data_IF_675536839925
#
_entry.id   IF_675536839925
#
_cell.length_a   1.000
_cell.length_b   1.000
_cell.length_c   1.000
_cell.angle_alpha   90.00
_cell.angle_beta   90.00
_cell.angle_gamma   90.00
#
_symmetry.space_group_name_H-M   'P 1'
#
loop_
_entity.id
_entity.type
_entity.pdbx_description
1 polymer ?
#
# COMPACT_ATOMS: atom_id res chain seq x y z
N UNK A 1 17.01 -20.46 -4.62
CA UNK A 1 15.84 -20.89 -4.52
C UNK A 1 15.67 -20.40 -2.57
N UNK A 2 16.55 -20.17 -1.64
CA UNK A 2 16.10 -19.69 -0.27
C UNK A 2 15.51 -18.34 -0.45
N UNK A 3 15.58 -17.23 -1.39
CA UNK A 3 14.98 -16.35 -1.42
C UNK A 3 13.83 -16.19 -1.95
N UNK A 4 13.09 -16.55 -3.06
CA UNK A 4 11.78 -17.11 -3.22
C UNK A 4 11.65 -17.63 -2.49
N UNK A 5 11.53 -18.44 -1.40
CA UNK A 5 10.63 -18.88 -0.19
C UNK A 5 10.74 -17.73 1.11
N UNK A 6 11.68 -16.68 1.11
CA UNK A 6 11.08 -15.53 1.77
C UNK A 6 10.27 -14.63 1.39
N UNK A 7 10.21 -14.72 -0.08
CA UNK A 7 9.19 -13.76 -0.52
C UNK A 7 8.25 -14.10 -0.87
N UNK A 8 7.84 -15.55 -1.18
CA UNK A 8 6.59 -16.20 -1.19
C UNK A 8 6.29 -15.81 0.25
N UNK A 9 7.14 -16.13 1.48
CA UNK A 9 6.50 -15.84 2.94
C UNK A 9 5.65 -14.75 3.27
N UNK A 10 6.69 -13.35 2.89
CA UNK A 10 6.22 -12.41 2.95
C UNK A 10 5.06 -11.79 2.32
N UNK A 11 4.53 -12.30 1.29
CA UNK A 11 3.72 -11.85 0.16
C UNK A 11 2.52 -13.04 0.86
N UNK A 12 2.13 -13.85 1.42
CA UNK A 12 1.00 -14.94 0.73
C UNK A 12 0.08 -14.24 2.27
N UNK A 13 0.10 -12.82 2.95
CA UNK A 13 -0.35 -12.19 3.87
C UNK A 13 -1.39 -11.66 2.75
N UNK A 14 -0.42 -11.06 1.87
CA UNK A 14 -0.95 -9.36 0.76
C UNK A 14 -1.12 -10.58 -0.32
N UNK A 15 -1.51 -11.75 -0.35
CA UNK A 15 -2.23 -11.86 -1.87
C UNK A 15 -4.05 -12.08 -1.55
N UNK A 16 -3.96 -12.02 -0.20
CA UNK A 16 -5.78 -12.03 0.10
C UNK A 16 -5.99 -10.99 0.42
N UNK A 17 -5.48 -9.54 -0.45
CA UNK A 17 -5.70 -7.67 -0.30
C UNK A 17 -6.70 -7.71 -1.36
N UNK A 18 -7.59 -7.07 -1.34
CA UNK A 18 -8.44 -6.66 -2.81
C UNK A 18 -7.97 -6.35 -4.14
N UNK A 19 -8.20 -6.60 -5.03
CA UNK A 19 -8.03 -5.96 -6.58
C UNK A 19 -8.20 -4.68 -6.43
N UNK A 20 -9.43 -4.30 -6.08
CA UNK A 20 -9.63 -3.06 -5.93
C UNK A 20 -9.78 -2.14 -4.62
N UNK A 21 -9.10 -1.11 -4.78
CA UNK A 21 -9.63 -0.84 -2.95
C UNK A 21 -10.02 0.46 -3.20
N UNK A 22 -11.25 0.93 -2.64
CA UNK A 22 -12.02 1.76 -2.43
C UNK A 22 -12.19 2.89 -1.33
N UNK A 23 -11.74 4.33 -1.62
CA UNK A 23 -11.62 5.40 -0.56
C UNK A 23 -12.32 6.59 -1.18
N UNK A 24 -13.62 6.58 -0.60
CA UNK A 24 -14.55 8.09 -0.36
C UNK A 24 -14.77 7.61 -2.34
N UNK A 25 -14.68 8.23 -3.31
CA UNK A 25 -15.10 7.96 -4.27
C UNK A 25 -14.37 7.38 -5.57
N UNK A 26 -12.79 7.57 -4.76
CA UNK A 26 -11.59 7.12 -5.39
C UNK A 26 -11.72 5.49 -5.37
N UNK A 27 -10.99 4.78 -6.56
CA UNK A 27 -11.04 3.92 -6.70
C UNK A 27 -9.11 3.66 -7.43
N UNK A 28 -8.75 2.48 -6.60
CA UNK A 28 -7.13 2.25 -6.31
C UNK A 28 -6.99 1.12 -7.22
N UNK A 29 -5.81 0.27 -7.77
CA UNK A 29 -5.48 -0.65 -8.34
C UNK A 29 -4.37 -1.15 -7.49
N UNK A 30 -4.36 -2.51 -6.99
CA UNK A 30 -3.52 -3.67 -6.52
C UNK A 30 -2.40 -3.96 -7.18
N UNK A 31 -0.98 -3.14 -7.06
CA UNK A 31 -0.05 -4.39 -7.71
C UNK A 31 0.76 -4.89 -6.53
N UNK A 32 0.51 -5.98 -6.52
CA UNK A 32 1.19 -7.10 -5.43
C UNK A 32 2.32 -7.31 -6.06
N UNK A 33 3.48 -7.57 -4.63
CA UNK A 33 4.72 -7.38 -4.30
C UNK A 33 5.42 -6.42 -5.37
N UNK A 34 5.30 -5.16 -5.47
CA UNK A 34 5.95 -3.91 -5.80
C UNK A 34 5.55 -2.82 -4.54
N UNK A 35 6.35 -2.07 -4.33
CA UNK A 35 6.00 -0.78 -3.92
C UNK A 35 6.30 0.62 -4.68
N UNK A 36 4.87 1.35 -4.77
CA UNK A 36 5.06 2.54 -5.53
C UNK A 36 6.32 3.59 -4.86
N UNK A 37 7.12 4.24 -5.76
CA UNK A 37 8.31 5.33 -5.80
C UNK A 37 7.37 6.76 -6.25
N UNK A 38 7.35 7.46 -5.18
CA UNK A 38 6.91 8.89 -5.19
C UNK A 38 6.74 9.75 -3.81
N UNK A 39 6.71 10.77 -3.26
CA UNK A 39 6.58 11.84 -2.37
C UNK A 39 5.60 11.12 -1.75
N UNK A 40 6.38 10.93 -0.42
CA UNK A 40 5.73 10.52 1.20
C UNK A 40 5.22 11.72 1.53
N UNK A 41 4.20 11.59 1.69
CA UNK A 41 2.98 12.24 2.54
C UNK A 41 2.76 11.99 3.61
N UNK A 42 2.50 10.62 3.96
CA UNK A 42 2.16 10.24 6.02
C UNK A 42 2.95 8.95 5.67
N UNK A 43 2.53 8.43 6.96
CA UNK A 43 3.12 7.27 7.41
C UNK A 43 2.84 6.69 8.87
N UNK A 44 2.11 4.71 8.58
CA UNK A 44 1.65 4.48 9.50
C UNK A 44 2.34 3.68 9.78
N UNK A 45 2.41 2.93 11.64
CA UNK A 45 3.32 1.92 11.59
C UNK A 45 2.32 0.61 12.76
N UNK A 46 2.79 -0.22 12.50
CA UNK A 46 2.18 -0.90 13.77
C UNK A 46 0.27 -0.94 13.53
N UNK A 47 0.28 -1.37 12.69
CA UNK A 47 -1.38 -1.63 12.00
C UNK A 47 -1.63 -2.90 12.08
N UNK A 48 -2.66 -2.96 12.29
CA UNK A 48 -4.01 -4.37 12.48
C UNK A 48 -3.81 -4.54 11.09
N UNK A 49 -4.62 -3.86 10.26
CA UNK A 49 -5.00 -3.98 9.16
C UNK A 49 -4.71 -2.98 8.40
N UNK A 50 -5.41 -2.56 6.93
CA UNK A 50 -5.86 -1.57 5.83
C UNK A 50 -6.53 -0.52 6.29
N UNK A 51 -7.03 -0.97 7.02
CA UNK A 51 -8.35 0.36 7.19
C UNK A 51 -8.36 1.68 7.82
N UNK A 52 -7.17 1.46 9.02
CA UNK A 52 -6.57 3.12 9.37
C UNK A 52 -5.46 3.57 7.79
N UNK A 53 -4.94 3.05 7.19
CA UNK A 53 -4.47 3.62 5.88
C UNK A 53 -5.55 4.27 4.79
N UNK A 54 -6.43 3.31 4.40
CA UNK A 54 -7.57 4.26 3.91
C UNK A 54 -8.39 5.26 4.13
N UNK A 55 -8.62 5.24 5.84
CA UNK A 55 -9.36 6.30 6.75
C UNK A 55 -8.14 7.86 6.68
N UNK A 56 -7.03 7.30 6.65
CA UNK A 56 -6.13 8.79 6.72
C UNK A 56 -6.05 9.27 5.31
N UNK A 57 -5.74 8.20 4.25
CA UNK A 57 -6.17 8.80 2.72
C UNK A 57 -7.62 9.39 2.04
N UNK A 58 -8.53 8.89 3.04
CA UNK A 58 -10.01 9.50 2.83
C UNK A 58 -9.74 10.93 3.20
N UNK A 59 -9.31 10.95 4.61
CA UNK A 59 -8.87 12.59 5.17
C UNK A 59 -8.13 13.93 4.28
N UNK A 60 -7.32 13.03 3.87
CA UNK A 60 -6.40 13.80 2.46
C UNK A 60 -7.68 14.35 1.26
N UNK A 61 -7.78 12.97 0.92
CA UNK A 61 -8.84 13.32 -0.45
C UNK A 61 -10.24 14.41 0.11
N UNK A 62 -10.90 14.40 1.54
CA UNK A 62 -11.68 15.15 1.71
C UNK A 62 -11.31 16.75 1.97
N UNK A 63 -10.30 16.94 2.21
CA UNK A 63 -9.62 18.24 2.29
C UNK A 63 -9.09 19.05 1.20
N UNK A 64 -9.19 18.18 -0.28
CA UNK A 64 -9.02 18.48 -1.26
C UNK A 64 -7.46 18.20 -1.58
N UNK A 65 -6.92 17.42 -0.71
CA UNK A 65 -5.32 16.97 -1.43
C UNK A 65 -5.11 15.65 -1.98
N UNK A 66 -3.75 15.60 -2.40
CA UNK A 66 -4.14 14.13 -3.50
C UNK A 66 -3.30 12.88 -2.25
N UNK A 67 -4.36 11.98 -2.53
CA UNK A 67 -3.80 10.91 -1.92
C UNK A 67 -3.45 9.48 -3.43
N UNK A 68 -2.21 9.76 -4.34
CA UNK A 68 -2.04 8.97 -5.63
C UNK A 68 -1.68 7.82 -5.35
N UNK A 69 -1.00 7.05 -4.36
CA UNK A 69 -0.58 5.87 -4.09
C UNK A 69 -0.39 5.26 -2.32
N UNK A 70 -1.12 4.18 -2.31
CA UNK A 70 -0.74 3.71 -0.62
C UNK A 70 0.44 2.73 -1.36
N UNK A 71 1.22 2.60 -0.25
CA UNK A 71 2.11 1.48 0.29
C UNK A 71 1.87 0.55 1.14
N UNK A 72 1.20 -0.60 1.38
CA UNK A 72 1.13 -1.38 2.54
C UNK A 72 2.37 -2.60 2.48
N UNK A 73 2.66 -2.67 3.61
CA UNK A 73 3.93 -3.43 3.72
C UNK A 73 4.06 -4.56 4.73
N UNK A 74 4.00 -5.81 5.32
CA UNK A 74 4.36 -6.32 5.52
C UNK A 74 5.90 -7.19 6.38
N UNK A 75 6.00 -6.36 7.42
CA UNK A 75 7.68 -6.64 8.23
C UNK A 75 7.28 -7.48 8.72
N UNK A 76 8.24 -8.50 9.04
CA UNK A 76 8.92 -9.87 9.53
C UNK A 76 9.70 -9.43 10.49
N UNK A 77 9.57 -8.93 12.03
CA UNK A 77 10.77 -8.52 12.77
C UNK A 77 10.90 -10.00 13.67
N UNK A 78 12.07 -10.33 14.78
CA UNK A 78 12.25 -10.97 15.56
C UNK A 78 10.97 -11.13 16.64
N UNK A 79 10.32 -9.83 16.71
CA UNK A 79 8.99 -9.78 17.59
C UNK A 79 7.16 -10.32 17.01
N UNK A 80 7.37 -10.59 16.17
CA UNK A 80 6.17 -10.91 15.42
C UNK A 80 6.07 -9.88 13.40
N UNK A 81 4.76 -10.78 13.45
CA UNK A 81 4.40 -9.74 12.07
C UNK A 81 3.80 -8.24 12.58
N UNK A 82 4.26 -7.17 11.89
CA UNK A 82 3.70 -5.81 11.79
C UNK A 82 3.48 -5.38 10.36
N UNK A 83 2.39 -4.55 10.14
CA UNK A 83 1.73 -4.05 9.20
C UNK A 83 2.28 -2.71 9.09
N UNK A 84 2.71 -1.97 8.14
CA UNK A 84 3.11 -0.07 7.70
C UNK A 84 2.20 -0.11 6.73
N UNK A 85 2.21 1.40 6.72
CA UNK A 85 2.02 2.16 5.40
C UNK A 85 2.26 3.28 4.98
N UNK A 86 2.31 3.84 3.79
CA UNK A 86 2.54 4.54 3.06
C UNK A 86 1.78 5.69 2.59
N UNK A 87 1.95 6.62 2.03
CA UNK A 87 0.60 7.61 1.78
C UNK A 87 1.78 8.30 1.05
N UNK A 88 1.31 8.45 -0.42
CA UNK A 88 2.36 9.04 -1.47
C UNK A 88 1.32 10.35 -1.90
N UNK A 89 1.75 11.53 -2.15
CA UNK A 89 1.30 12.64 -2.57
C UNK A 89 1.82 13.38 -4.26
N UNK A 90 2.71 11.97 -4.82
CA UNK A 90 2.96 12.03 -6.17
C UNK A 90 3.09 10.63 -6.39
N UNK A 91 3.44 10.28 -7.60
CA UNK A 91 3.62 8.97 -8.08
C UNK A 91 4.88 9.10 -9.42
N UNK A 92 5.71 8.59 -9.15
CA UNK A 92 7.13 8.62 -10.07
C UNK A 92 7.31 7.08 -11.05
N UNK A 93 6.64 6.06 -9.96
CA UNK A 93 7.24 4.71 -10.47
C UNK A 93 6.78 3.47 -9.67
N UNK A 94 7.04 2.46 -9.98
CA UNK A 94 6.95 0.90 -9.12
C UNK A 94 7.67 0.57 -9.12
N UNK A 95 8.34 -0.13 -8.47
CA UNK A 95 9.45 -1.24 -8.20
C UNK A 95 8.91 -2.60 -7.60
N UNK A 96 9.96 -3.58 -7.89
CA UNK A 96 9.49 -4.63 -7.14
C UNK A 96 9.96 -4.59 -5.82
N UNK A 97 8.67 -5.02 -4.59
CA UNK A 97 9.69 -5.49 -3.04
C UNK A 97 8.66 -6.12 -2.82
N UNK A 98 9.76 -7.27 -1.91
CA UNK A 98 8.87 -8.17 -1.18
C UNK A 98 8.02 -7.94 0.19
N UNK A 99 7.12 -8.24 0.24
CA UNK A 99 6.09 -8.22 1.42
C UNK A 99 5.68 -6.59 1.49
N UNK A 100 5.90 -6.05 0.10
CA UNK A 100 4.57 -4.65 -0.20
C UNK A 100 3.53 -4.84 -1.57
N UNK A 101 2.37 -4.14 -1.05
CA UNK A 101 1.62 -4.12 -2.01
C UNK A 101 1.48 -2.44 -2.27
N UNK A 102 1.68 -2.00 -3.13
CA UNK A 102 1.62 -0.82 -4.19
C UNK A 102 0.04 -0.80 -4.59
N UNK A 103 -0.64 -0.05 -3.58
CA UNK A 103 -1.89 0.78 -4.52
C UNK A 103 -2.04 2.20 -5.32
N UNK A 104 -2.09 1.82 -6.67
CA UNK A 104 -2.56 3.45 -7.47
C UNK A 104 -3.62 3.97 -8.11
N UNK A 105 -3.84 5.05 -7.14
CA UNK A 105 -5.12 6.14 -7.62
C UNK A 105 -5.43 5.52 -9.07
N UNK A 106 -6.66 4.94 -9.98
CA UNK A 106 -7.25 4.73 -10.60
C UNK A 106 -7.76 6.33 -11.24
N UNK A 107 -6.98 6.88 -12.55
CA UNK A 107 -7.57 8.26 -12.52
C UNK A 107 -8.73 7.39 -13.80
N UNK A 108 -10.48 7.96 -13.48
CA UNK A 108 -11.02 7.46 -14.20
C UNK A 108 -10.84 8.52 -15.61
N UNK A 109 -10.05 8.60 -16.54
CA UNK A 109 -10.04 9.16 -17.90
C UNK A 109 -11.44 9.63 -18.21
N UNK A 110 -12.31 10.38 -17.73
CA UNK A 110 -13.77 10.77 -18.64
C UNK A 110 -13.36 12.39 -19.00
#
# INVERSE_FOLDING_TARGET
MRIQQISDSLNDNLSVLPQNLFVGSSTFDLHLGTKCVGGKIYEIRDLADMGQCTSVCLEFLSQGKTCFAINFFRLISPQGVEFMCELLGTLVGVEPADGAACYILRYDYY
#
